data_IF_211426498407
#
_entry.id   IF_211426498407
#
_cell.length_a   1.000
_cell.length_b   1.000
_cell.length_c   1.000
_cell.angle_alpha   90.00
_cell.angle_beta   90.00
_cell.angle_gamma   90.00
#
_symmetry.space_group_name_H-M   'P 1'
#
loop_
_entity.id
_entity.type
_entity.pdbx_description
1 polymer ?
#
# COMPACT_ATOMS: atom_id res chain seq x y z
N UNK A 1 -6.74 12.71 4.70
CA UNK A 1 -6.73 14.13 5.64
C UNK A 1 -7.50 14.63 4.65
N UNK A 2 -8.99 15.30 5.17
CA UNK A 2 -9.99 15.78 4.30
C UNK A 2 -10.65 16.52 5.16
N UNK A 3 -11.79 16.97 4.55
CA UNK A 3 -13.23 17.51 5.04
C UNK A 3 -13.64 16.76 5.74
N UNK A 4 -14.03 17.62 6.84
CA UNK A 4 -14.80 15.73 8.31
C UNK A 4 -16.28 16.88 8.42
N UNK A 5 -17.40 16.11 8.91
CA UNK A 5 -18.51 16.39 9.52
C UNK A 5 -18.00 17.81 10.27
N UNK A 6 -17.38 18.15 11.01
CA UNK A 6 -17.05 18.85 12.54
C UNK A 6 -16.23 19.93 11.68
N UNK A 7 -15.38 20.01 10.79
CA UNK A 7 -14.20 20.93 10.33
C UNK A 7 -13.59 20.14 9.17
N UNK A 8 -12.16 20.05 9.85
CA UNK A 8 -11.23 19.22 8.24
C UNK A 8 -10.04 18.14 9.85
N UNK A 9 -10.27 17.29 9.32
CA UNK A 9 -9.52 16.05 10.23
C UNK A 9 -8.06 15.48 9.42
N UNK A 10 -6.99 15.57 9.54
CA UNK A 10 -6.36 13.97 9.16
C UNK A 10 -6.25 12.88 9.58
N UNK A 11 -7.53 12.08 9.18
CA UNK A 11 -8.19 10.81 9.12
C UNK A 11 -7.17 9.54 8.75
N UNK A 12 -6.77 8.63 10.29
CA UNK A 12 -5.93 7.60 10.19
C UNK A 12 -6.51 6.52 10.61
N UNK A 13 -6.08 5.01 10.45
CA UNK A 13 -6.22 3.80 11.13
C UNK A 13 -5.95 3.73 12.75
N UNK A 14 -6.49 4.96 13.87
CA UNK A 14 -6.53 5.06 14.86
C UNK A 14 -7.90 5.20 15.55
N UNK A 15 -8.05 4.92 17.04
CA UNK A 15 -9.07 5.20 17.85
C UNK A 15 -9.31 6.49 18.10
N UNK A 16 -8.60 7.90 17.77
CA UNK A 16 -8.79 9.26 18.29
C UNK A 16 -8.89 10.00 16.54
N UNK A 17 -8.91 9.22 15.52
CA UNK A 17 -8.82 9.81 14.37
C UNK A 17 -9.60 8.94 13.29
N UNK A 18 -9.86 8.20 13.76
CA UNK A 18 -11.14 7.24 12.90
C UNK A 18 -12.43 7.11 13.06
N UNK A 19 -13.17 8.26 12.51
CA UNK A 19 -14.61 8.59 13.42
C UNK A 19 -15.58 8.06 11.91
N UNK A 20 -14.78 7.37 11.24
CA UNK A 20 -16.20 6.78 10.00
C UNK A 20 -16.17 7.46 8.67
N UNK A 21 -15.27 8.82 8.86
CA UNK A 21 -15.42 9.41 7.46
C UNK A 21 -14.80 8.71 6.48
N UNK A 22 -15.18 8.74 5.33
CA UNK A 22 -14.82 8.50 4.31
C UNK A 22 -13.90 9.23 3.20
N UNK A 23 -12.44 9.17 2.82
CA UNK A 23 -12.34 10.06 1.55
C UNK A 23 -12.17 9.26 0.74
N UNK A 24 -12.53 9.44 -0.73
CA UNK A 24 -12.37 8.91 -1.51
C UNK A 24 -10.57 9.15 -2.17
N UNK A 25 -9.65 10.20 -2.22
CA UNK A 25 -8.56 10.01 -2.78
C UNK A 25 -7.85 9.05 -2.16
N UNK A 26 -8.07 8.53 -0.74
CA UNK A 26 -6.94 7.47 -0.02
C UNK A 26 -7.35 6.82 -0.58
N UNK A 27 -8.05 6.16 -1.58
CA UNK A 27 -8.47 4.87 -1.65
C UNK A 27 -7.84 4.64 -3.36
N UNK A 28 -8.49 6.03 -4.03
CA UNK A 28 -8.61 6.07 -5.45
C UNK A 28 -6.64 6.58 -5.96
N UNK A 29 -6.17 7.20 -5.06
CA UNK A 29 -5.05 7.86 -5.17
C UNK A 29 -3.92 6.23 -4.85
N UNK A 30 -4.36 5.54 -4.71
CA UNK A 30 -3.52 4.15 -4.03
C UNK A 30 -3.26 3.28 -5.38
N UNK A 31 -4.23 3.30 -6.60
CA UNK A 31 -4.23 2.97 -7.62
C UNK A 31 -2.47 2.20 -7.72
N UNK A 32 -1.96 2.64 -7.90
CA UNK A 32 -0.48 1.81 -8.27
C UNK A 32 0.00 0.96 -7.60
N UNK A 33 -0.81 0.64 -5.98
CA UNK A 33 -0.11 -0.01 -5.23
C UNK A 33 -1.06 -1.14 -4.76
N UNK A 34 -2.60 -0.87 -4.78
CA UNK A 34 -3.23 -1.86 -4.34
C UNK A 34 -4.91 -2.03 -5.72
N UNK A 35 -4.24 -2.11 -6.77
CA UNK A 35 -5.33 -1.78 -7.81
C UNK A 35 -6.20 -2.44 -7.71
N UNK A 36 -6.57 -3.53 -7.39
CA UNK A 36 -7.93 -4.24 -6.79
C UNK A 36 -9.15 -3.61 -5.98
N UNK A 37 -8.25 -3.57 -4.66
CA UNK A 37 -8.67 -3.16 -3.64
C UNK A 37 -9.41 -1.44 -4.02
N UNK A 38 -8.62 -1.01 -4.82
CA UNK A 38 -8.66 0.23 -5.32
C UNK A 38 -9.87 0.40 -6.45
N UNK A 39 -10.04 -0.67 -7.27
CA UNK A 39 -11.20 -0.67 -8.59
C UNK A 39 -12.79 -1.47 -7.29
N UNK A 40 -12.70 -1.86 -6.36
CA UNK A 40 -13.92 -2.29 -5.47
C UNK A 40 -14.29 -0.85 -4.65
N UNK A 41 -13.54 -0.41 -4.48
CA UNK A 41 -13.66 1.22 -3.59
C UNK A 41 -14.51 1.89 -4.92
N UNK A 42 -13.62 1.96 -5.72
CA UNK A 42 -14.47 2.92 -7.00
C UNK A 42 -15.76 2.55 -7.53
N UNK A 43 -15.46 1.22 -7.59
CA UNK A 43 -17.30 0.46 -8.11
C UNK A 43 -18.03 0.46 -7.18
N UNK A 44 -17.71 0.46 -6.05
CA UNK A 44 -18.92 0.84 -5.23
C UNK A 44 -18.67 2.22 -4.88
N UNK A 45 -18.53 3.25 -4.77
CA UNK A 45 -18.65 4.83 -4.61
C UNK A 45 -19.42 5.28 -5.92
N UNK A 46 -18.84 4.56 -7.18
CA UNK A 46 -19.89 5.29 -8.46
C UNK A 46 -21.03 4.63 -8.38
N UNK A 47 -21.16 3.54 -8.37
CA UNK A 47 -22.51 2.72 -8.34
C UNK A 47 -23.69 2.79 -7.18
N UNK A 48 -23.15 2.37 -6.28
CA UNK A 48 -23.66 2.22 -5.06
C UNK A 48 -24.06 3.55 -4.73
N UNK A 49 -23.26 4.18 -4.10
CA UNK A 49 -23.20 5.74 -3.66
C UNK A 49 -23.62 6.44 -4.56
N UNK A 50 -23.10 6.46 -6.07
CA UNK A 50 -23.75 7.50 -7.24
C UNK A 50 -23.73 9.04 -6.80
N UNK A 51 -24.87 9.98 -6.95
CA UNK A 51 -24.96 11.16 -6.99
C UNK A 51 -24.79 11.56 -5.39
N UNK A 52 -24.97 10.97 -4.55
CA UNK A 52 -24.34 11.48 -3.16
C UNK A 52 -22.68 11.46 -2.95
N UNK A 53 -21.76 10.69 -3.65
CA UNK A 53 -20.71 10.99 -3.74
C UNK A 53 -19.81 11.60 -4.78
N UNK A 54 -20.63 11.50 -5.98
CA UNK A 54 -20.38 11.88 -7.25
C UNK A 54 -20.79 13.24 -8.05
N UNK A 55 -20.17 14.18 -8.12
CA UNK A 55 -20.70 15.43 -9.18
C UNK A 55 -20.02 15.90 -9.77
N UNK A 56 -19.55 16.97 -10.24
CA UNK A 56 -19.18 17.81 -11.70
C UNK A 56 -17.88 17.81 -11.96
N UNK A 57 -16.64 17.55 -10.47
CA UNK A 57 -15.65 17.30 -10.30
C UNK A 57 -15.01 15.62 -10.38
N UNK A 58 -16.17 14.86 -10.37
CA UNK A 58 -15.85 13.69 -10.04
C UNK A 58 -16.55 13.40 -8.29
N UNK A 59 -15.51 12.25 -7.50
CA UNK A 59 -15.55 12.23 -6.35
C UNK A 59 -15.78 13.71 -5.36
N UNK A 60 -16.93 13.66 -4.57
CA UNK A 60 -16.52 15.03 -3.17
C UNK A 60 -15.33 14.36 -2.61
N UNK A 61 -14.82 15.36 -1.68
CA UNK A 61 -13.60 15.04 -0.56
C UNK A 61 -14.10 14.37 0.25
N UNK A 62 -14.69 13.97 0.96
CA UNK A 62 -15.09 12.83 1.81
C UNK A 62 -17.10 13.15 2.28
N UNK A 63 -17.25 11.93 2.67
CA UNK A 63 -18.59 11.42 3.02
C UNK A 63 -18.14 10.91 4.62
N UNK A 64 -19.55 10.63 5.64
CA UNK A 64 -19.67 9.78 6.83
C UNK A 64 -21.14 9.28 6.39
N UNK A 65 -21.24 8.45 6.40
CA UNK A 65 -22.63 7.81 6.23
C UNK A 65 -23.52 7.05 7.45
N UNK A 66 -22.72 6.80 8.53
CA UNK A 66 -23.20 7.06 9.33
C UNK A 66 -23.64 7.99 10.41
N UNK A 67 -22.82 9.67 10.15
CA UNK A 67 -23.85 10.84 10.26
C UNK A 67 -24.40 11.64 8.98
N UNK A 68 -24.96 10.82 8.21
CA UNK A 68 -25.87 11.00 6.76
C UNK A 68 -25.09 12.13 6.33
N UNK A 69 -23.36 12.39 6.12
CA UNK A 69 -23.14 13.81 6.17
C UNK A 69 -22.06 13.32 4.44
N UNK A 70 -21.95 14.49 3.49
CA UNK A 70 -21.37 14.52 2.12
C UNK A 70 -20.77 15.70 2.55
N UNK A 71 -19.31 16.03 1.89
CA UNK A 71 -18.80 17.26 1.79
C UNK A 71 -19.46 17.59 0.49
N UNK A 72 -19.39 19.30 0.41
CA UNK A 72 -20.26 20.07 -0.69
C UNK A 72 -18.96 20.82 -1.28
N UNK A 73 -17.50 20.03 -1.24
CA UNK A 73 -16.46 20.80 -1.31
C UNK A 73 -15.40 19.58 -2.17
N UNK A 74 -14.39 20.05 -3.25
CA UNK A 74 -13.29 19.12 -3.58
C UNK A 74 -11.89 20.26 -3.65
N UNK A 75 -11.73 19.34 -2.90
CA UNK A 75 -9.99 20.13 -2.38
C UNK A 75 -8.84 19.35 -3.35
N UNK A 76 -8.34 20.37 -4.15
CA UNK A 76 -7.28 20.39 -5.25
C UNK A 76 -6.44 19.50 -5.26
N UNK A 77 -5.94 19.43 -3.97
CA UNK A 77 -4.93 18.22 -2.80
C UNK A 77 -5.48 16.67 -3.36
N UNK A 78 -6.69 16.53 -3.01
CA UNK A 78 -7.44 15.23 -2.70
C UNK A 78 -8.01 14.80 -4.19
N UNK A 79 -8.65 16.03 -5.37
CA UNK A 79 -8.66 15.45 -6.90
C UNK A 79 -7.71 14.95 -7.68
N UNK A 80 -6.30 16.26 -7.35
CA UNK A 80 -5.44 16.07 -8.01
C UNK A 80 -4.45 14.59 -8.56
N UNK A 81 -4.50 14.26 -6.64
CA UNK A 81 -3.70 12.72 -6.91
C UNK A 81 -4.70 11.54 -7.25
N UNK A 82 -6.29 11.42 -7.54
CA UNK A 82 -6.71 10.51 -7.97
C UNK A 82 -6.52 10.83 -9.05
N UNK A 83 -6.54 11.64 -10.19
CA UNK A 83 -6.05 11.34 -11.18
C UNK A 83 -5.04 10.99 -12.37
N UNK A 84 -3.83 11.66 -11.05
CA UNK A 84 -2.24 11.28 -11.11
C UNK A 84 -1.92 9.86 -11.08
N UNK A 85 -2.50 9.50 -9.87
CA UNK A 85 -2.07 8.20 -9.73
C UNK A 85 -2.85 6.98 -10.43
N UNK A 86 -3.84 7.19 -10.97
CA UNK A 86 -5.21 6.59 -11.70
C UNK A 86 -4.31 6.37 -13.51
N UNK A 87 -4.03 7.37 -13.78
CA UNK A 87 -2.80 7.71 -15.22
C UNK A 87 -1.52 6.89 -14.83
N UNK A 88 -1.06 7.08 -13.84
CA UNK A 88 0.37 6.15 -13.32
C UNK A 88 0.43 4.93 -13.37
N UNK A 89 -0.67 4.59 -12.51
CA UNK A 89 -0.91 2.64 -12.61
C UNK A 89 -1.23 2.39 -14.39
N UNK A 90 -1.94 3.35 -15.06
CA UNK A 90 -1.98 3.00 -16.28
C UNK A 90 -0.93 2.83 -17.46
N UNK A 91 -0.40 3.69 -17.11
CA UNK A 91 0.54 3.82 -18.45
C UNK A 91 1.63 4.65 -17.68
N UNK A 92 2.25 5.10 -16.54
CA UNK A 92 3.24 5.48 -15.31
C UNK A 92 3.75 6.75 -16.28
N UNK A 93 3.01 7.45 -17.36
CA UNK A 93 3.17 8.91 -17.73
C UNK A 93 3.86 9.92 -17.09
N UNK A 94 3.14 9.85 -15.37
CA UNK A 94 3.68 11.24 -15.14
C UNK A 94 5.20 10.86 -14.24
N UNK A 95 5.41 9.28 -13.64
CA UNK A 95 6.64 8.99 -13.30
C UNK A 95 7.38 8.99 -14.39
N UNK A 96 6.93 8.90 -15.58
CA UNK A 96 8.26 8.31 -16.36
C UNK A 96 8.83 10.06 -17.14
N UNK A 97 7.36 10.61 -16.73
CA UNK A 97 8.19 12.47 -17.52
C UNK A 97 8.55 12.87 -16.47
N UNK A 98 8.38 12.60 -15.06
CA UNK A 98 8.92 13.06 -13.93
C UNK A 98 10.36 12.60 -13.85
N UNK A 99 10.69 11.05 -13.64
CA UNK A 99 11.96 10.37 -14.08
C UNK A 99 12.99 10.85 -15.56
N UNK A 100 12.51 11.33 -16.23
CA UNK A 100 13.25 11.89 -17.19
C UNK A 100 13.64 12.86 -17.47
N UNK A 101 13.54 13.65 -16.24
CA UNK A 101 14.03 15.32 -16.15
C UNK A 101 16.23 14.90 -15.64
N UNK A 102 16.68 15.87 -16.56
CA UNK A 102 17.92 15.04 -16.41
C UNK A 102 18.35 15.39 -14.86
N UNK A 103 17.99 16.26 -14.04
CA UNK A 103 18.23 16.61 -12.29
C UNK A 103 18.12 15.30 -11.64
N UNK A 104 16.93 14.70 -11.83
CA UNK A 104 16.23 13.67 -11.09
C UNK A 104 17.50 12.53 -10.74
N UNK A 105 18.11 11.90 -11.85
CA UNK A 105 19.13 10.88 -11.30
C UNK A 105 20.50 11.60 -10.33
N UNK A 106 20.82 12.47 -10.86
CA UNK A 106 21.57 13.28 -10.21
C UNK A 106 21.58 13.42 -8.45
N UNK A 107 20.26 13.88 -8.49
CA UNK A 107 19.53 14.33 -7.26
C UNK A 107 19.18 12.79 -5.78
N UNK A 108 18.89 12.08 -7.00
CA UNK A 108 18.25 10.76 -6.36
C UNK A 108 19.95 10.13 -6.02
N UNK A 109 21.12 10.60 -6.85
CA UNK A 109 22.53 9.67 -5.81
C UNK A 109 22.81 10.13 -5.13
N UNK A 110 22.83 11.78 -5.20
CA UNK A 110 23.45 12.84 -4.21
C UNK A 110 22.81 12.61 -2.59
N UNK A 111 21.27 12.17 -2.80
CA UNK A 111 20.64 11.49 -1.77
C UNK A 111 20.77 9.80 -1.13
N UNK A 112 21.84 9.51 -1.81
CA UNK A 112 22.19 7.81 -1.75
C UNK A 112 21.01 6.99 -1.85
N UNK A 113 20.14 7.24 -2.94
CA UNK A 113 18.94 6.54 -3.51
C UNK A 113 19.59 5.48 -4.16
N UNK A 114 18.95 3.90 -3.90
CA UNK A 114 20.21 2.86 -4.76
C UNK A 114 18.61 2.60 -5.61
N UNK A 115 18.81 2.58 -6.99
CA UNK A 115 18.38 1.60 -7.86
C UNK A 115 18.13 0.18 -7.68
N UNK A 116 17.53 -0.33 -6.19
CA UNK A 116 17.69 -2.04 -6.22
C UNK A 116 16.94 -2.28 -7.49
N UNK A 117 17.65 -3.39 -8.66
CA UNK A 117 16.90 -4.08 -9.90
C UNK A 117 15.85 -4.50 -9.20
N UNK A 118 14.62 -4.37 -9.51
CA UNK A 118 13.24 -5.65 -9.05
C UNK A 118 12.50 -5.41 -7.99
N UNK A 119 12.51 -4.06 -7.30
CA UNK A 119 10.97 -4.34 -6.25
C UNK A 119 9.85 -4.60 -6.63
N UNK A 120 9.81 -4.23 -8.49
CA UNK A 120 8.67 -5.22 -9.10
C UNK A 120 8.20 -6.60 -8.80
N UNK A 121 8.07 -6.74 -7.60
CA UNK A 121 7.50 -7.76 -6.94
C UNK A 121 6.46 -8.17 -8.03
N UNK A 122 6.66 -9.14 -9.00
CA UNK A 122 5.48 -9.77 -9.96
C UNK A 122 4.85 -10.07 -8.72
N UNK A 123 3.61 -9.48 -7.84
CA UNK A 123 2.97 -9.99 -6.92
C UNK A 123 2.18 -11.17 -7.29
N UNK A 124 2.80 -12.27 -8.24
CA UNK A 124 2.28 -13.53 -8.12
C UNK A 124 2.01 -13.90 -7.05
N UNK A 125 1.07 -13.84 -6.64
CA UNK A 125 0.42 -14.37 -5.58
C UNK A 125 0.28 -16.73 -5.61
N UNK A 126 1.94 -16.78 -5.60
CA UNK A 126 2.24 -18.41 -5.68
C UNK A 126 1.15 -18.91 -4.37
N UNK A 127 0.38 -20.03 -5.25
CA UNK A 127 -0.41 -20.96 -4.24
C UNK A 127 0.21 -21.39 -3.07
N UNK A 128 1.37 -21.76 -3.70
CA UNK A 128 1.91 -22.56 -2.78
C UNK A 128 3.01 -21.49 -1.51
N UNK A 129 3.13 -20.28 -1.64
CA UNK A 129 3.72 -19.22 -0.76
C UNK A 129 2.45 -18.94 0.33
N UNK A 130 2.93 -19.47 1.62
CA UNK A 130 1.93 -18.86 2.57
C UNK A 130 2.72 -18.12 4.18
N UNK A 131 2.33 -17.12 4.49
CA UNK A 131 3.02 -16.62 5.82
C UNK A 131 1.87 -17.05 6.74
N UNK A 132 2.22 -17.47 7.37
CA UNK A 132 1.48 -17.71 9.26
C UNK A 132 2.06 -18.16 10.31
N UNK A 133 1.10 -17.46 11.28
CA UNK A 133 -0.16 -17.35 11.54
C UNK A 133 -0.20 -15.42 11.29
N UNK A 134 -0.99 -15.42 10.69
CA UNK A 134 -1.23 -13.87 10.36
C UNK A 134 -2.25 -13.15 10.74
N UNK A 135 -2.57 -12.00 11.85
CA UNK A 135 -0.92 -11.67 12.42
C UNK A 135 -0.88 -12.81 13.37
N UNK A 136 0.80 -11.91 13.90
CA UNK A 136 1.80 -13.00 14.34
C UNK A 136 2.17 -11.85 15.21
N UNK A 137 2.95 -12.95 16.25
CA UNK A 137 3.31 -12.02 18.04
C UNK A 137 4.91 -12.63 18.23
N UNK A 138 5.27 -13.89 17.87
CA UNK A 138 6.69 -14.04 18.65
C UNK A 138 7.27 -15.11 17.36
N UNK A 139 6.72 -15.74 16.55
CA UNK A 139 7.60 -16.50 15.48
C UNK A 139 6.45 -16.61 14.16
N UNK A 140 6.68 -16.49 13.03
CA UNK A 140 6.09 -17.05 11.86
C UNK A 140 6.53 -18.43 11.45
N UNK A 141 5.74 -19.11 10.42
CA UNK A 141 6.04 -19.97 9.55
C UNK A 141 6.13 -19.54 8.10
N UNK A 142 7.06 -19.40 7.15
CA UNK A 142 6.93 -19.74 5.91
C UNK A 142 6.79 -20.96 5.17
N UNK A 143 5.57 -21.00 4.36
CA UNK A 143 5.97 -22.23 3.67
C UNK A 143 6.28 -22.03 2.41
N UNK A 144 6.84 -22.71 1.44
CA UNK A 144 7.52 -22.41 0.15
C UNK A 144 8.33 -23.86 -0.50
N UNK A 145 8.27 -24.52 -1.65
CA UNK A 145 9.05 -25.17 -1.91
C UNK A 145 11.01 -25.23 -1.58
N UNK A 146 11.22 -23.97 -2.26
CA UNK A 146 12.49 -23.58 -1.65
C UNK A 146 13.00 -22.40 -1.78
N UNK A 147 13.68 -22.12 -0.43
CA UNK A 147 13.99 -20.78 0.26
C UNK A 147 15.20 -20.34 0.34
N UNK A 148 16.19 -19.51 0.06
CA UNK A 148 17.15 -19.08 0.13
C UNK A 148 18.05 -17.95 1.21
N UNK A 149 16.30 -17.06 1.25
CA UNK A 149 16.61 -16.24 2.23
C UNK A 149 15.22 -15.33 2.24
N UNK A 150 15.60 -14.69 3.61
CA UNK A 150 14.50 -13.83 3.66
C UNK A 150 14.81 -12.80 4.18
N UNK A 151 13.74 -11.61 3.75
CA UNK A 151 13.85 -10.28 3.76
C UNK A 151 12.49 -9.83 4.99
N UNK A 152 12.93 -9.35 5.95
CA UNK A 152 11.68 -8.33 6.29
C UNK A 152 11.97 -6.84 5.99
N UNK A 153 11.12 -6.11 5.88
CA UNK A 153 10.86 -4.54 5.23
C UNK A 153 9.72 -4.43 6.20
N UNK A 154 9.75 -3.02 6.46
CA UNK A 154 8.46 -2.02 7.20
C UNK A 154 8.12 -1.40 6.27
N UNK A 155 6.43 -0.76 6.16
CA UNK A 155 5.87 -0.15 5.32
C UNK A 155 6.92 1.06 4.66
N UNK A 156 7.94 1.57 5.27
CA UNK A 156 8.54 2.44 4.99
C UNK A 156 9.83 2.28 3.92
N UNK A 157 9.86 0.74 3.49
CA UNK A 157 10.91 0.07 2.76
C UNK A 157 12.31 0.22 3.46
N UNK A 158 12.38 0.32 4.70
CA UNK A 158 13.37 -0.16 5.48
C UNK A 158 13.76 -1.36 6.19
N UNK A 159 14.67 -2.15 5.39
CA UNK A 159 15.05 -3.55 5.55
C UNK A 159 15.36 -3.54 7.28
N UNK A 160 14.68 -4.33 8.15
CA UNK A 160 14.41 -4.55 9.24
C UNK A 160 15.63 -5.84 9.94
N UNK A 161 15.31 -6.84 8.87
CA UNK A 161 15.19 -8.08 9.57
C UNK A 161 16.41 -8.88 8.24
N UNK A 162 17.56 -9.91 7.85
CA UNK A 162 17.27 -10.25 7.00
C UNK A 162 18.10 -11.73 7.00
N UNK A 163 17.90 -13.06 6.92
CA UNK A 163 18.93 -14.05 7.10
C UNK A 163 19.28 -14.68 5.97
N UNK A 164 20.19 -15.29 5.54
CA UNK A 164 20.09 -16.71 4.32
C UNK A 164 19.98 -17.88 4.92
N UNK A 165 19.26 -18.81 4.47
CA UNK A 165 19.14 -20.20 5.48
C UNK A 165 18.94 -21.10 3.43
N UNK A 166 19.35 -22.30 3.41
CA UNK A 166 18.44 -23.19 2.88
C UNK A 166 17.65 -23.87 3.74
N UNK A 167 15.80 -24.28 3.39
CA UNK A 167 14.93 -24.59 3.53
C UNK A 167 14.10 -24.96 2.47
N UNK A 168 13.30 -26.44 2.40
CA UNK A 168 12.54 -26.81 2.06
C UNK A 168 11.13 -26.76 2.79
N UNK A 169 10.05 -27.12 1.98
CA UNK A 169 8.57 -27.20 2.77
C UNK A 169 8.51 -26.06 3.29
N UNK A 170 8.64 -25.96 4.69
CA UNK A 170 8.54 -24.93 6.05
C UNK A 170 9.78 -24.48 6.51
N UNK A 171 9.80 -23.11 7.10
CA UNK A 171 10.59 -22.33 7.57
C UNK A 171 9.81 -22.04 8.79
N UNK A 172 10.40 -21.87 10.40
CA UNK A 172 9.84 -20.96 10.92
C UNK A 172 11.32 -19.69 11.57
N UNK A 173 10.76 -18.68 11.57
CA UNK A 173 11.19 -17.58 11.67
C UNK A 173 10.84 -16.81 13.22
N UNK A 174 11.60 -16.41 13.99
CA UNK A 174 11.65 -15.53 15.00
C UNK A 174 11.39 -14.07 14.86
N UNK A 175 10.20 -13.64 15.32
CA UNK A 175 9.91 -11.90 15.06
C UNK A 175 9.83 -11.35 16.13
N UNK A 176 9.79 -11.76 17.80
CA UNK A 176 9.80 -11.30 18.90
C UNK A 176 10.62 -9.94 19.08
N UNK A 177 11.58 -9.48 18.21
CA UNK A 177 12.22 -8.56 18.05
C UNK A 177 11.75 -7.19 17.27
N UNK A 178 10.76 -7.55 16.58
CA UNK A 178 9.85 -6.76 15.84
C UNK A 178 8.59 -6.11 16.88
N UNK A 179 8.59 -4.64 16.51
CA UNK A 179 8.04 -4.03 16.84
C UNK A 179 6.81 -4.26 16.23
N UNK A 180 5.51 -3.81 16.99
CA UNK A 180 4.02 -4.09 16.37
C UNK A 180 4.03 -3.54 15.09
N UNK A 181 3.00 -3.43 14.27
CA UNK A 181 2.93 -3.17 12.54
C UNK A 181 2.75 -4.06 11.75
N UNK A 182 2.99 -3.27 10.68
CA UNK A 182 2.99 -3.91 9.32
C UNK A 182 3.95 -3.80 8.42
N UNK A 183 4.29 -5.00 8.41
CA UNK A 183 5.56 -5.71 7.33
C UNK A 183 5.40 -6.29 6.29
N UNK A 184 6.28 -6.28 5.47
CA UNK A 184 6.21 -7.31 4.11
C UNK A 184 7.81 -8.18 4.41
N UNK A 185 7.45 -9.29 4.06
CA UNK A 185 8.31 -10.42 3.94
C UNK A 185 8.38 -11.01 2.64
N UNK A 186 9.72 -10.56 1.88
CA UNK A 186 10.32 -11.06 0.90
C UNK A 186 10.61 -12.53 1.56
N UNK A 187 10.89 -13.45 0.30
CA UNK A 187 11.60 -14.80 0.81
C UNK A 187 12.15 -15.09 -1.17
N UNK A 188 13.62 -15.09 -1.15
CA UNK A 188 14.30 -15.35 -2.09
C UNK A 188 14.73 -16.78 -2.55
N UNK A 189 14.30 -17.21 -3.63
CA UNK A 189 14.15 -18.66 -4.55
C UNK A 189 15.04 -18.75 -5.33
N UNK A 190 15.24 -19.86 -5.77
CA UNK A 190 15.67 -20.18 -7.27
C UNK A 190 14.94 -19.84 -8.31
N UNK A 191 13.83 -19.55 -8.16
CA UNK A 191 12.83 -18.79 -9.55
C UNK A 191 12.40 -17.94 -9.53
N UNK A 192 13.20 -16.91 -8.51
CA UNK A 192 13.02 -15.92 -7.99
C UNK A 192 12.32 -15.65 -6.62
N UNK A 193 12.02 -13.59 -6.53
CA UNK A 193 11.64 -13.56 -5.54
C UNK A 193 9.82 -13.71 -4.99
N UNK A 194 9.78 -14.19 -3.93
CA UNK A 194 8.34 -14.36 -3.35
C UNK A 194 7.82 -13.20 -2.39
N UNK A 195 6.55 -12.67 -2.21
CA UNK A 195 6.34 -11.99 -0.72
C UNK A 195 5.13 -11.79 -0.62
N UNK A 196 4.68 -11.22 0.82
CA UNK A 196 3.21 -11.49 1.86
C UNK A 196 3.59 -10.38 2.38
N UNK A 197 2.67 -9.77 2.99
CA UNK A 197 2.04 -9.08 4.08
C UNK A 197 2.03 -10.13 5.35
N UNK A 198 2.62 -9.23 6.52
CA UNK A 198 2.42 -9.53 7.75
C UNK A 198 1.90 -8.12 8.53
N UNK A 199 1.15 -8.69 9.74
CA UNK A 199 0.56 -8.21 10.83
C UNK A 199 1.43 -8.59 11.87
N UNK A 200 2.42 -7.58 12.63
CA UNK A 200 2.63 -8.06 13.67
C UNK A 200 2.21 -7.25 15.03
N UNK A 201 1.79 -8.23 15.65
CA UNK A 201 0.98 -7.32 17.41
C UNK A 201 2.01 -7.61 18.54
#
# INVERSE_FOLDING_TARGET
ASDDPDGYMAHEPNSSRDNGTITPTAALSSFPYTPDESMLALKHFYRELGDKVWGWMGFLDAFNQQRNWYASSYLAIDQGPIILMIENYRSRLLWDLFMSNPEIQPMMDAIGFTNEPNSMVNLQTDPEFSVSPNPATEILTIQYPEMQSITITNLTGQRIKSMEFRATGHKEVEISDLLPGLYIIAVETSKGMVTSGLIKK
#
